data_IF_584140519288
#
_entry.id   IF_584140519288
#
_cell.length_a   1.000
_cell.length_b   1.000
_cell.length_c   1.000
_cell.angle_alpha   90.00
_cell.angle_beta   90.00
_cell.angle_gamma   90.00
#
_symmetry.space_group_name_H-M   'P 1'
#
loop_
_entity.id
_entity.type
_entity.pdbx_description
1 polymer ?
#
# COMPACT_ATOMS: atom_id res chain seq x y z
N UNK A 1 19.44 -0.26 5.22
CA UNK A 1 18.43 -0.29 3.91
C UNK A 1 18.77 0.83 2.96
N UNK A 2 19.54 0.63 1.65
CA UNK A 2 19.68 1.82 0.86
C UNK A 2 18.39 1.84 0.09
N UNK A 3 18.23 3.39 0.46
CA UNK A 3 16.78 3.97 -0.45
C UNK A 3 16.97 3.55 -2.27
N UNK A 4 15.53 3.31 -2.88
CA UNK A 4 15.78 3.14 -4.20
C UNK A 4 14.76 4.73 -4.60
N UNK A 5 15.86 5.01 -5.49
CA UNK A 5 15.30 7.06 -5.36
C UNK A 5 15.14 6.98 -7.08
N UNK A 6 15.03 5.84 -8.28
CA UNK A 6 15.15 5.76 -9.14
C UNK A 6 13.60 5.96 -9.62
N UNK A 7 12.74 5.62 -10.83
CA UNK A 7 11.18 5.79 -11.43
C UNK A 7 11.44 4.31 -12.59
N UNK A 8 12.86 3.80 -12.38
CA UNK A 8 12.55 2.60 -13.35
C UNK A 8 13.09 1.38 -12.57
N UNK A 9 12.58 0.06 -12.74
CA UNK A 9 13.39 -1.31 -12.04
C UNK A 9 13.15 -2.10 -12.79
N UNK A 10 13.76 -2.76 -12.86
CA UNK A 10 13.86 -4.20 -13.60
C UNK A 10 13.09 -5.30 -13.03
N UNK A 11 12.33 -5.83 -12.91
CA UNK A 11 11.84 -7.13 -12.69
C UNK A 11 12.43 -8.75 -12.87
N UNK A 12 13.13 -9.52 -12.69
CA UNK A 12 13.63 -10.18 -12.78
C UNK A 12 12.89 -11.68 -13.16
N UNK A 13 12.15 -11.96 -14.18
CA UNK A 13 10.95 -12.47 -14.40
C UNK A 13 10.20 -12.47 -15.88
N UNK A 14 10.49 -13.98 -16.09
CA UNK A 14 9.34 -14.16 -17.47
C UNK A 14 7.81 -14.24 -17.13
N UNK A 15 7.81 -14.87 -15.95
CA UNK A 15 6.48 -15.26 -15.50
C UNK A 15 5.70 -13.66 -15.62
N UNK A 16 4.53 -13.88 -16.70
CA UNK A 16 3.39 -12.44 -17.23
C UNK A 16 2.81 -12.34 -15.32
N UNK A 17 2.55 -13.13 -14.70
CA UNK A 17 1.48 -13.09 -13.61
C UNK A 17 2.18 -12.18 -12.31
N UNK A 18 3.46 -12.98 -11.59
CA UNK A 18 4.25 -12.24 -11.16
C UNK A 18 4.10 -10.52 -11.74
N UNK A 19 4.69 -10.86 -12.81
CA UNK A 19 4.56 -8.71 -13.49
C UNK A 19 3.72 -8.30 -13.29
N UNK A 20 2.77 -8.80 -13.48
CA UNK A 20 1.67 -8.04 -13.43
C UNK A 20 0.96 -7.53 -11.95
N UNK A 21 1.27 -8.44 -11.34
CA UNK A 21 1.30 -8.52 -9.35
C UNK A 21 2.01 -7.25 -9.37
N UNK A 22 3.45 -7.35 -9.34
CA UNK A 22 4.46 -6.33 -8.71
C UNK A 22 4.38 -4.76 -9.68
N UNK A 23 3.79 -4.88 -11.01
CA UNK A 23 3.26 -3.33 -11.68
C UNK A 23 2.29 -3.01 -10.75
N UNK A 24 1.38 -3.76 -10.30
CA UNK A 24 0.03 -3.17 -9.55
C UNK A 24 0.47 -2.55 -7.93
N UNK A 25 1.23 -3.59 -7.68
CA UNK A 25 2.04 -3.10 -6.41
C UNK A 25 3.36 -1.89 -6.21
N UNK A 26 3.87 -2.00 -7.00
CA UNK A 26 4.71 -0.83 -7.21
C UNK A 26 4.08 0.85 -7.93
N UNK A 27 3.24 0.39 -8.59
CA UNK A 27 2.59 1.66 -9.47
C UNK A 27 2.07 2.64 -8.31
N UNK A 28 1.73 2.70 -6.69
CA UNK A 28 1.52 3.70 -6.07
C UNK A 28 3.53 4.48 -5.47
N UNK A 29 4.01 3.93 -6.06
CA UNK A 29 5.18 4.51 -5.53
C UNK A 29 5.80 5.02 -6.83
N UNK A 30 5.18 5.39 -7.66
CA UNK A 30 5.31 6.02 -9.36
C UNK A 30 6.64 4.93 -10.01
N UNK A 31 6.91 4.07 -9.74
CA UNK A 31 8.14 2.68 -10.14
C UNK A 31 6.94 2.39 -11.49
N UNK A 32 7.94 2.25 -12.51
CA UNK A 32 7.44 1.80 -13.70
C UNK A 32 8.85 0.75 -13.93
N UNK A 33 7.61 -0.63 -13.82
CA UNK A 33 8.04 -2.01 -13.31
C UNK A 33 8.47 -2.66 -15.14
N UNK A 34 10.11 -2.60 -15.58
CA UNK A 34 9.92 -3.86 -17.24
C UNK A 34 10.43 -4.85 -16.46
N UNK A 35 10.83 -6.02 -17.70
CA UNK A 35 10.72 -7.23 -17.20
C UNK A 35 11.81 -8.00 -17.92
N UNK A 36 12.18 -8.77 -18.09
CA UNK A 36 13.43 -9.48 -18.47
C UNK A 36 13.25 -9.80 -20.46
N UNK A 37 11.99 -10.00 -20.46
CA UNK A 37 11.46 -9.95 -21.97
C UNK A 37 11.58 -8.63 -22.37
N UNK A 38 11.49 -7.67 -21.98
CA UNK A 38 12.06 -5.82 -22.95
C UNK A 38 12.96 -6.40 -22.54
N UNK A 39 14.29 -6.65 -22.59
CA UNK A 39 15.59 -6.77 -22.94
C UNK A 39 16.42 -7.95 -22.97
N UNK A 40 15.38 -8.49 -23.38
CA UNK A 40 15.74 -9.69 -24.40
C UNK A 40 16.64 -11.02 -22.98
N UNK A 41 16.40 -10.84 -22.06
CA UNK A 41 17.45 -11.70 -20.98
C UNK A 41 17.36 -13.35 -21.18
N UNK A 42 18.34 -14.19 -21.08
CA UNK A 42 18.08 -15.69 -20.40
C UNK A 42 17.79 -15.70 -19.27
N UNK A 43 17.06 -16.69 -18.71
CA UNK A 43 16.73 -16.99 -17.22
C UNK A 43 18.51 -17.52 -16.89
N UNK A 44 18.51 -17.19 -15.89
CA UNK A 44 20.33 -17.76 -15.16
C UNK A 44 19.54 -18.96 -14.70
N UNK A 45 20.96 -19.93 -14.92
CA UNK A 45 20.87 -21.04 -13.37
C UNK A 45 20.98 -21.00 -11.96
N UNK A 46 19.81 -21.95 -11.53
CA UNK A 46 19.55 -22.01 -9.92
C UNK A 46 19.97 -22.73 -9.63
N UNK A 47 21.48 -21.93 -9.09
CA UNK A 47 22.40 -23.70 -8.57
C UNK A 47 22.47 -23.42 -7.16
N UNK A 48 21.84 -22.07 -5.98
CA UNK A 48 21.75 -22.02 -4.97
C UNK A 48 20.34 -22.65 -4.22
N UNK A 49 21.12 -23.40 -2.88
CA UNK A 49 20.64 -24.78 -1.94
C UNK A 49 19.75 -23.45 -1.37
N UNK A 50 19.29 -22.08 -1.52
CA UNK A 50 18.45 -21.16 -0.43
C UNK A 50 18.10 -20.10 -1.20
N UNK A 51 16.58 -19.98 -0.99
CA UNK A 51 15.64 -18.88 -1.58
C UNK A 51 16.90 -17.57 -1.75
N UNK A 52 17.64 -16.78 -0.98
CA UNK A 52 18.54 -15.33 -1.46
C UNK A 52 19.58 -16.31 -1.93
N UNK A 53 19.89 -17.40 -2.20
CA UNK A 53 21.08 -17.23 -3.17
C UNK A 53 20.11 -17.35 -4.63
N UNK A 54 19.66 -18.18 -5.19
CA UNK A 54 18.68 -17.94 -6.26
C UNK A 54 18.29 -16.81 -6.96
N UNK A 55 17.71 -16.13 -5.80
CA UNK A 55 17.02 -14.37 -6.13
C UNK A 55 18.22 -13.85 -6.38
N UNK A 56 19.52 -13.90 -5.24
CA UNK A 56 20.64 -12.92 -5.59
C UNK A 56 20.99 -13.44 -7.36
N UNK A 57 21.16 -14.55 -7.91
CA UNK A 57 21.28 -14.95 -9.26
C UNK A 57 20.57 -14.40 -10.18
N UNK A 58 19.62 -13.99 -10.11
CA UNK A 58 18.49 -13.55 -10.92
C UNK A 58 18.96 -12.14 -10.47
N UNK A 59 18.63 -11.33 -9.60
CA UNK A 59 19.05 -9.95 -9.58
C UNK A 59 19.93 -9.55 -10.30
N UNK A 60 21.02 -9.92 -9.88
CA UNK A 60 22.83 -9.39 -10.16
C UNK A 60 23.14 -9.78 -11.26
N UNK A 61 22.57 -10.65 -11.84
CA UNK A 61 22.43 -10.97 -13.10
C UNK A 61 21.40 -9.96 -14.35
N UNK A 62 20.30 -9.62 -13.86
CA UNK A 62 19.38 -8.59 -14.07
C UNK A 62 20.36 -7.07 -14.60
N UNK A 63 20.69 -6.74 -13.08
CA UNK A 63 21.06 -5.66 -12.63
C UNK A 63 22.18 -5.09 -13.49
N UNK A 64 23.25 -6.42 -13.37
CA UNK A 64 24.70 -6.46 -14.73
C UNK A 64 24.36 -5.83 -15.86
N UNK A 65 23.26 -6.69 -16.36
CA UNK A 65 23.11 -6.55 -17.97
C UNK A 65 22.51 -5.68 -18.25
N UNK A 66 21.76 -4.56 -17.61
CA UNK A 66 21.46 -3.64 -17.82
C UNK A 66 21.42 -2.50 -17.48
N UNK A 67 22.17 -2.36 -16.27
CA UNK A 67 22.64 -1.53 -15.47
C UNK A 67 21.40 -0.65 -15.27
N UNK A 68 20.44 -1.26 -15.20
CA UNK A 68 19.32 -0.79 -14.05
C UNK A 68 19.45 -1.63 -13.01
N UNK A 69 18.75 -0.90 -11.60
CA UNK A 69 18.45 -1.52 -10.60
C UNK A 69 17.46 -2.85 -10.42
N UNK A 70 17.74 -3.91 -10.48
CA UNK A 70 16.66 -4.88 -10.37
C UNK A 70 16.47 -5.92 -8.88
N UNK A 71 14.99 -6.30 -9.38
CA UNK A 71 14.31 -6.56 -8.21
C UNK A 71 14.38 -8.34 -8.72
N UNK A 72 14.29 -9.46 -8.06
CA UNK A 72 13.93 -10.57 -8.29
C UNK A 72 12.98 -11.50 -6.89
N UNK A 73 12.59 -12.33 -7.48
CA UNK A 73 12.08 -13.25 -6.42
C UNK A 73 12.18 -14.68 -6.22
N UNK A 74 12.56 -15.92 -5.13
CA UNK A 74 12.52 -17.24 -4.85
C UNK A 74 11.81 -17.56 -3.93
N UNK A 75 10.85 -18.49 -4.48
CA UNK A 75 9.86 -18.71 -3.63
C UNK A 75 9.63 -20.10 -3.47
N UNK A 76 8.91 -20.40 -2.10
CA UNK A 76 8.71 -22.06 -2.10
C UNK A 76 7.73 -22.41 -0.56
N UNK A 77 7.84 -24.32 -0.25
CA UNK A 77 7.22 -24.45 0.68
C UNK A 77 8.25 -25.22 1.52
N UNK A 78 8.61 -24.91 3.06
CA UNK A 78 9.15 -25.64 3.48
C UNK A 78 8.23 -26.27 4.81
N UNK A 79 8.48 -28.06 4.97
CA UNK A 79 7.37 -28.57 5.74
C UNK A 79 8.74 -29.04 6.73
N UNK A 80 8.26 -28.56 7.97
CA UNK A 80 9.04 -28.80 9.24
C UNK A 80 10.18 -30.54 9.23
N UNK A 81 8.54 -31.17 9.42
CA UNK A 81 8.83 -33.00 9.31
C UNK A 81 9.64 -33.18 7.87
N UNK A 82 9.75 -33.16 7.13
CA UNK A 82 10.88 -33.09 5.89
C UNK A 82 11.69 -32.50 6.19
N UNK A 83 12.59 -31.78 7.11
CA UNK A 83 13.90 -30.80 7.48
C UNK A 83 13.61 -29.94 6.35
N UNK A 84 12.96 -29.05 5.92
CA UNK A 84 12.32 -27.87 5.26
C UNK A 84 12.39 -28.43 3.78
N UNK A 85 12.32 -29.57 3.25
CA UNK A 85 11.99 -29.88 1.35
C UNK A 85 10.50 -29.90 1.55
N UNK A 86 9.79 -29.65 0.82
CA UNK A 86 11.06 -29.29 -0.58
C UNK A 86 11.72 -27.88 -0.81
N UNK A 87 11.31 -26.95 -0.07
CA UNK A 87 12.16 -25.92 0.08
C UNK A 87 12.21 -25.26 -1.05
N UNK A 88 13.94 -24.59 -1.33
CA UNK A 88 13.91 -24.30 -3.04
C UNK A 88 13.96 -25.29 -4.19
N UNK A 89 13.38 -26.33 -3.96
CA UNK A 89 13.47 -27.10 -4.73
C UNK A 89 11.77 -27.63 -5.18
N UNK A 90 11.06 -26.84 -4.66
CA UNK A 90 9.54 -26.98 -4.30
C UNK A 90 8.83 -27.07 -6.06
N UNK A 91 9.33 -26.07 -6.74
CA UNK A 91 8.93 -26.13 -8.27
C UNK A 91 9.39 -27.88 -9.10
N UNK A 92 10.26 -28.57 -8.64
CA UNK A 92 11.25 -29.65 -8.77
C UNK A 92 10.01 -30.86 -8.92
N UNK A 93 10.05 -30.62 -7.67
CA UNK A 93 8.57 -31.52 -7.00
C UNK A 93 7.43 -31.88 -7.55
N UNK A 94 7.38 -31.09 -8.47
CA UNK A 94 5.64 -30.69 -9.44
C UNK A 94 6.59 -31.32 -11.22
N UNK A 95 8.01 -31.30 -10.89
CA UNK A 95 8.22 -31.93 -12.55
C UNK A 95 7.86 -33.13 -13.25
N UNK A 96 7.05 -32.87 -13.94
CA UNK A 96 7.07 -34.31 -15.19
C UNK A 96 7.65 -34.06 -16.47
N UNK A 97 7.81 -34.95 -17.36
CA UNK A 97 8.39 -35.13 -19.09
C UNK A 97 7.05 -33.77 -19.62
N UNK A 98 5.96 -34.20 -19.32
CA UNK A 98 4.80 -32.59 -20.20
C UNK A 98 4.62 -31.77 -19.09
N UNK A 99 5.82 -31.39 -18.68
CA UNK A 99 5.67 -29.75 -17.73
C UNK A 99 5.35 -29.97 -16.05
N UNK A 100 4.64 -29.21 -15.24
CA UNK A 100 4.83 -29.10 -13.77
C UNK A 100 3.18 -29.53 -13.82
N UNK A 101 3.09 -30.40 -12.52
CA UNK A 101 1.97 -31.22 -11.91
C UNK A 101 2.31 -30.88 -10.44
N UNK A 102 1.32 -29.88 -10.08
CA UNK A 102 1.33 -29.52 -8.42
C UNK A 102 0.75 -30.22 -7.86
N UNK A 103 -0.75 -30.75 -8.21
CA UNK A 103 -0.86 -32.09 -7.86
C UNK A 103 -0.39 -33.56 -7.40
N UNK A 104 0.69 -33.65 -8.40
CA UNK A 104 2.24 -34.80 -7.78
C UNK A 104 2.68 -34.61 -7.16
N UNK A 105 2.93 -33.18 -7.18
CA UNK A 105 4.19 -32.62 -5.67
C UNK A 105 3.62 -32.37 -4.59
N UNK A 106 2.11 -32.26 -4.02
CA UNK A 106 1.40 -31.81 -3.26
C UNK A 106 1.22 -33.62 -2.67
N UNK A 107 0.82 -34.49 -3.31
CA UNK A 107 0.68 -35.91 -2.85
C UNK A 107 2.12 -36.60 -2.82
N UNK A 108 3.04 -36.11 -3.37
CA UNK A 108 4.75 -36.70 -3.07
C UNK A 108 5.04 -36.31 -2.00
N UNK A 109 4.79 -34.93 -2.06
CA UNK A 109 4.83 -34.12 -0.03
C UNK A 109 4.19 -35.11 1.01
N UNK A 110 2.98 -34.93 0.53
CA UNK A 110 1.83 -35.35 1.73
C UNK A 110 2.35 -37.41 1.82
N UNK A 111 2.78 -38.17 0.92
CA UNK A 111 3.53 -39.45 1.05
C UNK A 111 4.47 -39.35 1.98
N UNK A 112 5.42 -38.51 1.67
CA UNK A 112 6.82 -38.41 2.22
C UNK A 112 6.51 -38.07 3.70
N UNK A 113 5.42 -37.39 4.05
CA UNK A 113 5.08 -37.12 5.81
C UNK A 113 4.59 -38.34 6.31
N UNK A 114 3.70 -39.10 5.41
CA UNK A 114 3.25 -40.20 5.72
C UNK A 114 4.21 -41.50 6.24
N UNK A 115 5.05 -41.58 5.29
CA UNK A 115 6.28 -42.89 5.36
C UNK A 115 7.15 -42.09 6.36
N UNK A 116 7.45 -41.28 6.79
CA UNK A 116 7.74 -40.92 8.51
C UNK A 116 7.39 -41.04 9.40
N UNK A 117 5.73 -41.62 8.94
CA UNK A 117 4.92 -40.96 10.38
C UNK A 117 4.91 -40.03 10.74
N UNK A 118 5.04 -38.53 10.33
CA UNK A 118 5.01 -37.24 10.95
C UNK A 118 3.79 -36.73 11.74
N UNK A 119 4.12 -36.26 12.75
CA UNK A 119 3.26 -36.00 14.10
C UNK A 119 2.14 -34.68 13.38
N UNK A 120 0.97 -34.67 13.75
CA UNK A 120 0.07 -33.74 13.37
C UNK A 120 -0.10 -32.56 14.47
N UNK A 121 -0.27 -31.14 13.98
CA UNK A 121 -0.07 -30.98 12.97
C UNK A 121 1.00 -31.10 12.07
N UNK A 122 0.84 -31.31 10.91
CA UNK A 122 2.55 -31.08 10.39
C UNK A 122 2.31 -29.74 9.61
N UNK A 123 3.20 -28.84 10.29
CA UNK A 123 3.82 -27.25 10.73
C UNK A 123 4.37 -27.28 8.98
N UNK A 124 4.55 -26.16 8.54
CA UNK A 124 4.42 -25.95 7.30
C UNK A 124 4.79 -24.23 6.72
N UNK A 125 5.65 -23.92 6.09
CA UNK A 125 6.10 -22.68 5.76
C UNK A 125 5.97 -21.94 4.45
N UNK A 126 5.11 -21.14 3.72
CA UNK A 126 5.56 -20.60 2.15
C UNK A 126 6.55 -19.76 2.82
N UNK A 127 7.36 -19.89 1.87
CA UNK A 127 8.63 -18.72 1.73
C UNK A 127 8.49 -17.69 0.55
N UNK A 128 9.16 -16.25 0.84
CA UNK A 128 9.30 -15.83 -0.56
C UNK A 128 10.63 -14.81 -0.18
N UNK A 129 11.49 -15.04 -0.91
CA UNK A 129 12.78 -13.66 -1.01
C UNK A 129 12.90 -12.99 -1.94
N UNK A 130 12.69 -11.92 -1.80
CA UNK A 130 12.73 -10.41 -2.73
C UNK A 130 14.17 -9.93 -2.80
N UNK A 131 14.83 -10.25 -3.92
CA UNK A 131 16.11 -9.03 -3.52
C UNK A 131 16.16 -8.26 -4.40
N UNK A 132 16.56 -6.96 -4.00
CA UNK A 132 17.19 -5.50 -4.65
C UNK A 132 18.28 -5.51 -5.27
N UNK A 133 18.83 -5.68 -6.75
CA UNK A 133 20.44 -5.45 -6.26
C UNK A 133 20.83 -4.08 -6.98
N UNK A 134 21.95 -3.88 -6.84
CA UNK A 134 22.23 -2.37 -8.18
C UNK A 134 23.35 -3.09 -9.10
N UNK A 135 23.46 -2.03 -9.75
CA UNK A 135 24.79 -2.24 -10.92
C UNK A 135 26.11 -2.01 -10.13
N UNK A 136 25.97 -1.52 -9.31
CA UNK A 136 27.08 -1.47 -8.16
C UNK A 136 27.73 -2.44 -7.29
N UNK A 137 26.94 -3.61 -7.49
CA UNK A 137 26.73 -5.11 -6.40
C UNK A 137 25.78 -5.05 -5.52
N UNK A 138 25.61 -3.95 -4.73
CA UNK A 138 25.04 -3.81 -3.48
C UNK A 138 23.63 -4.22 -3.64
N UNK A 139 23.21 -5.37 -2.53
CA UNK A 139 22.06 -5.72 -2.84
C UNK A 139 20.95 -5.66 -1.32
N UNK A 140 19.85 -5.58 -1.52
CA UNK A 140 18.78 -5.37 -0.20
C UNK A 140 17.81 -7.09 -0.53
N UNK A 141 18.07 -7.64 1.04
CA UNK A 141 17.13 -9.26 0.80
C UNK A 141 15.85 -8.58 1.64
N UNK A 142 14.50 -8.79 1.43
CA UNK A 142 13.36 -8.73 1.62
C UNK A 142 13.10 -10.47 2.07
N UNK A 143 13.00 -10.93 2.97
CA UNK A 143 11.89 -12.31 3.88
C UNK A 143 10.99 -12.52 3.99
N UNK A 144 9.90 -12.32 3.22
CA UNK A 144 8.70 -13.13 3.88
C UNK A 144 8.30 -14.38 4.13
N UNK A 145 7.16 -14.75 5.02
CA UNK A 145 6.68 -16.09 5.06
C UNK A 145 4.91 -16.03 5.74
N UNK A 146 4.57 -16.62 5.28
CA UNK A 146 3.21 -17.50 5.46
C UNK A 146 3.43 -18.74 6.47
N UNK A 147 2.96 -18.65 7.79
CA UNK A 147 3.45 -19.54 8.98
C UNK A 147 1.67 -20.42 8.52
N UNK A 148 2.09 -22.06 8.68
CA UNK A 148 0.69 -23.09 8.11
C UNK A 148 0.90 -24.09 8.25
N UNK A 149 0.03 -25.17 8.13
CA UNK A 149 -0.18 -26.53 7.91
C UNK A 149 -0.39 -27.03 6.96
N UNK A 150 0.05 -28.20 6.54
CA UNK A 150 -0.41 -29.16 5.44
C UNK A 150 -1.73 -30.10 5.99
N UNK A 151 -2.82 -29.92 4.75
CA UNK A 151 -3.98 -30.73 5.05
C UNK A 151 -4.61 -31.73 3.88
N UNK A 152 -5.02 -32.99 4.09
CA UNK A 152 -5.13 -33.57 3.31
C UNK A 152 -7.07 -34.16 3.44
N UNK A 153 -7.71 -34.44 2.69
CA UNK A 153 -7.35 -34.15 1.02
C UNK A 153 -7.12 -32.86 0.92
N UNK A 154 -6.04 -32.33 -0.48
CA UNK A 154 -6.30 -30.91 -0.94
C UNK A 154 -7.93 -30.34 -0.97
N UNK A 155 -8.29 -28.95 -1.04
CA UNK A 155 -9.21 -28.49 -0.85
C UNK A 155 -9.30 -27.00 -1.69
N UNK A 156 -9.90 -26.70 -2.00
CA UNK A 156 -9.70 -25.08 -2.88
C UNK A 156 -9.83 -25.50 -4.76
N UNK A 157 -9.98 -24.57 -5.43
CA UNK A 157 -9.75 -24.38 -6.91
C UNK A 157 -8.55 -23.06 -7.15
N UNK A 158 -8.93 -22.05 -6.12
CA UNK A 158 -8.30 -20.79 -6.36
C UNK A 158 -6.62 -21.02 -6.18
N UNK A 159 -5.62 -19.82 -6.49
CA UNK A 159 -4.46 -19.52 -6.29
C UNK A 159 -3.52 -20.93 -7.11
N UNK A 160 -2.52 -21.20 -6.71
CA UNK A 160 -1.70 -21.81 -7.37
C UNK A 160 -1.15 -23.09 -6.55
N UNK A 161 0.20 -23.89 -6.91
CA UNK A 161 1.35 -24.66 -6.29
C UNK A 161 0.24 -25.14 -5.17
N UNK A 162 1.24 -25.36 -4.31
CA UNK A 162 0.75 -25.91 -2.64
C UNK A 162 -0.15 -25.13 -2.16
N UNK A 163 -1.38 -24.49 -2.59
CA UNK A 163 -1.97 -23.74 -2.30
C UNK A 163 -3.39 -24.27 -1.63
N UNK A 164 -3.65 -25.84 -2.59
CA UNK A 164 -4.47 -26.49 -2.01
C UNK A 164 -4.28 -27.15 -1.15
N UNK A 165 -3.35 -28.09 -0.56
CA UNK A 165 -2.85 -28.34 1.00
C UNK A 165 -2.51 -27.52 2.17
N UNK A 166 -2.00 -25.84 1.70
CA UNK A 166 -1.91 -25.15 2.61
C UNK A 166 -2.71 -24.05 3.83
N UNK A 167 -2.87 -25.09 4.59
CA UNK A 167 -4.02 -24.17 5.75
C UNK A 167 -3.18 -22.93 6.37
N UNK A 168 -3.27 -21.57 6.52
CA UNK A 168 -2.37 -20.43 7.35
C UNK A 168 -3.01 -20.55 8.60
N UNK A 169 -2.00 -20.11 9.34
CA UNK A 169 -2.50 -19.94 10.85
C UNK A 169 -3.76 -19.21 10.91
N UNK A 170 -4.20 -19.67 11.96
CA UNK A 170 -4.97 -18.74 12.36
C UNK A 170 -6.76 -18.77 11.51
N UNK A 171 -6.90 -19.74 10.51
CA UNK A 171 -7.66 -19.89 9.60
C UNK A 171 -8.17 -21.11 9.48
N UNK A 172 -9.95 -21.76 9.65
CA UNK A 172 -9.66 -23.17 8.83
C UNK A 172 -9.84 -23.49 7.30
N UNK A 173 -9.38 -22.77 6.55
CA UNK A 173 -9.86 -22.60 4.83
C UNK A 173 -8.43 -22.95 4.29
N UNK A 174 -8.04 -23.51 3.32
CA UNK A 174 -6.61 -23.32 2.95
C UNK A 174 -6.60 -21.82 1.70
N UNK A 175 -5.31 -21.78 1.40
CA UNK A 175 -5.03 -20.50 0.28
C UNK A 175 -5.73 -20.92 -1.09
N UNK A 176 -6.38 -21.81 -1.35
CA UNK A 176 -6.78 -22.03 -2.77
C UNK A 176 -8.40 -22.10 -2.40
N UNK A 177 -8.91 -22.34 -1.09
CA UNK A 177 -10.40 -21.73 -0.67
C UNK A 177 -10.52 -20.51 -0.25
N UNK A 178 -9.40 -19.79 -0.01
CA UNK A 178 -9.52 -18.00 0.06
C UNK A 178 -10.20 -17.54 -0.93
N UNK A 179 -10.22 -16.06 -0.87
CA UNK A 179 -10.90 -15.41 -1.78
C UNK A 179 -8.83 -14.20 -2.56
N UNK A 180 -8.94 -14.38 -3.09
CA UNK A 180 -8.01 -13.89 -4.23
C UNK A 180 -6.87 -12.64 -3.49
N UNK A 181 -7.96 -11.74 -2.87
CA UNK A 181 -7.89 -9.95 -2.43
C UNK A 181 -7.47 -10.35 -0.98
N UNK A 182 -8.29 -11.29 -0.45
CA UNK A 182 -7.55 -11.74 0.80
C UNK A 182 -6.49 -12.81 1.25
N UNK A 183 -6.00 -13.27 0.10
CA UNK A 183 -4.69 -14.22 0.55
C UNK A 183 -3.71 -12.78 0.00
N UNK A 184 -4.02 -12.31 -0.48
CA UNK A 184 -2.50 -11.13 -1.18
C UNK A 184 -2.61 -10.39 0.14
N UNK A 185 -3.12 -9.96 1.06
CA UNK A 185 -3.00 -9.21 2.39
C UNK A 185 -2.26 -10.33 3.21
N UNK A 186 -2.32 -11.56 3.41
CA UNK A 186 -1.42 -12.50 4.28
C UNK A 186 -0.14 -13.06 4.17
N UNK A 187 -0.39 -13.24 2.68
CA UNK A 187 0.68 -14.42 1.50
C UNK A 187 2.15 -14.29 2.43
N UNK A 188 3.20 -15.29 2.05
CA UNK A 188 4.54 -14.48 2.46
C UNK A 188 5.01 -14.06 1.53
N UNK A 189 4.38 -13.51 0.17
CA UNK A 189 4.89 -12.36 -0.76
C UNK A 189 4.35 -10.97 -0.25
N UNK A 190 3.30 -11.08 0.42
CA UNK A 190 2.82 -10.00 1.01
C UNK A 190 3.27 -9.35 2.06
N UNK A 191 3.90 -10.23 2.94
CA UNK A 191 4.97 -9.88 3.68
C UNK A 191 6.34 -9.56 3.32
N UNK A 192 6.89 -10.06 2.18
CA UNK A 192 8.04 -9.80 1.41
C UNK A 192 8.01 -8.45 1.12
N UNK A 193 6.94 -8.35 0.32
CA UNK A 193 6.69 -7.06 -0.11
C UNK A 193 6.65 -5.42 0.47
N UNK A 194 5.57 -5.82 2.37
CA UNK A 194 5.73 -5.09 3.08
C UNK A 194 6.82 -4.59 3.73
N UNK A 195 8.09 -5.70 3.47
CA UNK A 195 9.21 -4.93 3.85
C UNK A 195 10.17 -4.26 2.77
N UNK A 196 9.95 -4.84 1.36
CA UNK A 196 10.37 -4.90 0.72
C UNK A 196 10.41 -2.64 0.00
N UNK A 197 8.96 -2.46 0.27
CA UNK A 197 8.42 -0.61 0.23
C UNK A 197 8.78 0.15 0.89
N UNK A 198 9.65 -0.33 2.05
CA UNK A 198 10.21 0.31 2.99
C UNK A 198 11.74 1.10 2.34
N UNK A 199 12.37 0.41 1.24
CA UNK A 199 12.77 1.08 0.10
C UNK A 199 12.68 1.99 -0.51
N UNK A 200 11.12 2.03 -0.42
CA UNK A 200 10.85 3.60 -1.84
C UNK A 200 10.46 4.34 -0.78
N UNK A 201 10.95 5.47 -0.96
CA UNK A 201 10.56 6.91 -0.85
C UNK A 201 9.15 6.77 -1.38
N UNK A 202 7.89 6.96 -0.67
CA UNK A 202 6.46 7.19 -0.87
C UNK A 202 6.53 8.54 -1.60
N UNK A 203 6.79 8.30 -3.08
CA UNK A 203 6.25 9.78 -3.66
C UNK A 203 4.47 9.82 -4.16
N UNK A 204 3.91 9.68 -2.61
CA UNK A 204 2.54 10.00 -2.43
C UNK A 204 2.33 11.39 -2.84
N UNK A 205 1.40 10.95 -3.99
CA UNK A 205 1.18 12.07 -5.82
C UNK A 205 0.13 12.87 -4.77
N UNK A 206 0.38 14.56 -5.31
CA UNK A 206 0.15 15.26 -5.24
C UNK A 206 -1.22 14.81 -5.54
N UNK A 207 -2.82 15.17 -4.63
CA UNK A 207 -3.87 15.25 -4.92
C UNK A 207 -4.61 15.84 -4.72
N UNK A 208 -5.51 16.82 -5.70
CA UNK A 208 -5.69 18.03 -5.61
C UNK A 208 -6.82 17.70 -5.74
N UNK A 209 -8.35 18.54 -4.76
CA UNK A 209 -9.56 18.19 -4.46
C UNK A 209 -10.11 19.27 -4.78
N UNK A 210 -11.10 19.46 -5.85
CA UNK A 210 -12.39 20.73 -6.66
C UNK A 210 -13.74 20.54 -5.25
N UNK A 211 -13.74 22.04 -5.03
CA UNK A 211 -15.64 21.87 -4.35
C UNK A 211 -16.06 22.19 -5.47
N UNK A 212 -15.90 22.60 -6.17
CA UNK A 212 -16.61 22.80 -8.18
C UNK A 212 -16.71 24.23 -8.02
N UNK A 213 -15.98 25.32 -7.29
CA UNK A 213 -16.02 26.79 -6.95
C UNK A 213 -15.87 27.13 -8.03
N UNK A 214 -16.61 27.80 -8.66
CA UNK A 214 -16.33 28.63 -10.41
C UNK A 214 -14.80 29.67 -10.09
N UNK A 215 -14.59 29.76 -9.02
CA UNK A 215 -13.34 30.80 -8.59
C UNK A 215 -12.04 29.62 -8.81
N UNK A 216 -12.35 28.62 -8.27
CA UNK A 216 -10.95 27.91 -8.60
C UNK A 216 -10.02 27.62 -9.86
N UNK A 217 -10.41 27.50 -10.99
CA UNK A 217 -9.52 27.84 -12.06
C UNK A 217 -9.21 29.12 -12.73
N UNK A 218 -10.02 30.02 -11.93
CA UNK A 218 -9.98 31.64 -11.86
C UNK A 218 -8.75 32.34 -11.43
N UNK A 219 -8.59 32.10 -10.03
CA UNK A 219 -7.92 32.27 -8.89
C UNK A 219 -6.83 31.36 -8.68
N UNK A 220 -6.62 29.86 -9.37
CA UNK A 220 -5.77 29.09 -9.47
C UNK A 220 -5.75 28.25 -7.80
N UNK A 221 -6.75 28.23 -7.77
CA UNK A 221 -6.43 27.26 -5.95
C UNK A 221 -7.41 25.81 -6.76
N UNK A 222 -7.19 24.98 -5.75
CA UNK A 222 -7.94 23.67 -5.21
C UNK A 222 -8.57 24.33 -3.41
N UNK A 223 -9.64 23.46 -3.77
CA UNK A 223 -10.69 23.12 -2.54
C UNK A 223 -9.78 23.02 -0.97
N UNK A 224 -9.14 21.50 -1.59
CA UNK A 224 -7.54 21.00 -1.21
C UNK A 224 -6.23 20.24 -2.27
N UNK A 225 -5.18 20.26 -1.22
CA UNK A 225 -4.49 19.78 -1.85
C UNK A 225 -4.13 18.79 -0.88
N UNK A 226 -4.31 17.43 -0.92
CA UNK A 226 -3.55 16.03 -0.11
C UNK A 226 -2.24 15.76 -0.58
N UNK A 227 -0.85 16.01 0.53
CA UNK A 227 0.65 15.30 0.42
C UNK A 227 0.94 14.33 1.27
N UNK A 228 0.39 13.20 0.96
CA UNK A 228 0.68 12.11 1.86
C UNK A 228 -0.24 12.25 3.09
N UNK A 229 0.16 11.76 4.23
CA UNK A 229 -1.12 12.34 5.44
C UNK A 229 -1.07 13.91 5.66
N UNK A 230 -0.97 14.76 4.69
CA UNK A 230 -1.27 15.75 5.29
C UNK A 230 -2.10 16.94 3.95
N UNK A 231 -3.42 17.00 4.87
CA UNK A 231 -4.41 17.54 3.83
C UNK A 231 -4.73 19.48 3.87
N UNK A 232 -4.11 20.18 3.17
CA UNK A 232 -4.26 21.41 3.24
C UNK A 232 -5.73 21.85 2.82
N UNK A 233 -6.65 22.66 3.39
CA UNK A 233 -8.13 23.11 2.99
C UNK A 233 -7.70 24.45 2.60
N UNK A 234 -8.19 24.79 1.31
CA UNK A 234 -8.11 26.35 0.79
C UNK A 234 -9.10 27.12 2.39
N UNK A 235 -8.89 28.81 2.14
CA UNK A 235 -10.14 29.79 2.86
C UNK A 235 -11.58 29.32 2.42
N UNK A 236 -12.39 29.00 3.72
CA UNK A 236 -13.36 28.90 3.53
C UNK A 236 -14.26 29.80 4.18
N UNK A 237 -15.19 30.41 3.08
CA UNK A 237 -16.33 31.12 3.60
C UNK A 237 -17.48 30.60 4.05
N UNK A 238 -18.54 31.40 5.12
CA UNK A 238 -19.86 30.62 5.03
C UNK A 238 -20.66 31.08 4.22
N UNK A 239 -20.75 31.27 2.90
CA UNK A 239 -21.80 30.87 2.20
C UNK A 239 -22.76 29.98 2.27
N UNK A 240 -24.26 30.08 2.15
CA UNK A 240 -25.42 28.70 2.75
C UNK A 240 -25.17 28.13 1.40
N UNK A 241 -25.15 26.33 1.55
CA UNK A 241 -24.98 25.89 0.73
C UNK A 241 -25.80 25.57 -0.69
N UNK A 242 -26.92 25.81 -0.38
CA UNK A 242 -28.61 26.21 -0.59
C UNK A 242 -28.23 27.28 -1.92
N UNK A 243 -28.62 28.31 -0.93
CA UNK A 243 -28.58 29.31 -1.88
C UNK A 243 -27.30 30.30 -2.52
N UNK A 244 -26.40 29.56 -1.65
CA UNK A 244 -24.69 30.27 -2.29
C UNK A 244 -24.77 31.96 -2.06
N UNK A 245 -25.79 32.24 -0.93
CA UNK A 245 -25.97 33.85 -0.33
C UNK A 245 -24.75 33.86 1.03
N UNK A 246 -24.50 34.94 1.61
CA UNK A 246 -23.83 34.85 3.08
C UNK A 246 -24.94 35.55 4.03
N UNK A 247 -25.13 34.49 4.94
CA UNK A 247 -25.78 35.01 5.86
C UNK A 247 -25.44 36.25 6.47
N UNK A 248 -26.38 36.78 7.26
CA UNK A 248 -26.34 38.47 8.06
C UNK A 248 -25.67 37.61 9.19
N UNK A 249 -26.00 36.80 9.82
CA UNK A 249 -25.14 35.97 10.72
C UNK A 249 -23.93 35.56 10.67
N UNK A 250 -22.91 35.77 11.53
CA UNK A 250 -21.24 35.67 11.74
C UNK A 250 -21.39 34.18 12.09
N UNK A 251 -21.97 33.80 12.98
CA UNK A 251 -22.23 32.42 13.86
C UNK A 251 -23.17 31.48 12.79
N UNK A 252 -23.79 32.04 11.70
CA UNK A 252 -24.50 30.90 10.62
C UNK A 252 -23.17 31.36 9.29
N UNK A 253 -22.43 32.18 9.19
CA UNK A 253 -21.40 32.03 8.10
C UNK A 253 -20.19 30.60 8.96
N UNK A 254 -19.95 31.34 10.30
CA UNK A 254 -19.10 30.22 10.56
C UNK A 254 -19.08 28.38 10.74
N UNK A 255 -20.73 27.98 10.84
CA UNK A 255 -20.86 27.20 10.98
C UNK A 255 -20.65 26.39 9.64
N UNK A 256 -21.35 27.38 8.33
CA UNK A 256 -21.51 26.87 6.84
C UNK A 256 -19.86 26.53 6.85
N UNK A 257 -19.14 27.38 7.01
CA UNK A 257 -17.75 27.14 6.71
C UNK A 257 -17.16 25.61 7.32
N UNK A 258 -17.33 25.93 8.60
CA UNK A 258 -16.95 24.08 9.20
C UNK A 258 -17.68 23.33 8.37
N UNK A 259 -18.87 23.22 8.61
CA UNK A 259 -19.51 22.18 7.49
C UNK A 259 -19.04 22.03 6.15
N UNK A 260 -18.49 23.15 5.36
CA UNK A 260 -18.03 22.76 4.25
C UNK A 260 -16.52 22.31 4.40
N UNK A 261 -15.81 22.57 5.70
CA UNK A 261 -14.26 21.87 5.53
C UNK A 261 -14.53 20.48 5.73
N UNK A 262 -15.63 20.06 7.04
CA UNK A 262 -15.58 18.65 7.22
C UNK A 262 -16.06 17.88 6.20
N UNK A 263 -16.98 18.14 5.11
CA UNK A 263 -17.28 17.72 4.21
C UNK A 263 -15.91 17.01 3.09
N UNK A 264 -15.42 18.34 2.71
CA UNK A 264 -14.02 18.47 1.97
C UNK A 264 -12.98 17.23 2.43
N UNK A 265 -12.93 17.13 4.22
CA UNK A 265 -12.09 16.53 4.97
C UNK A 265 -12.66 15.14 4.58
N UNK A 266 -13.72 15.20 4.79
CA UNK A 266 -14.24 13.45 4.53
C UNK A 266 -14.05 12.87 2.94
N UNK A 267 -14.41 13.80 2.25
CA UNK A 267 -14.13 13.61 0.59
C UNK A 267 -12.72 12.95 0.67
N UNK A 268 -12.06 13.46 0.91
CA UNK A 268 -10.17 13.49 1.00
C UNK A 268 -9.86 12.17 2.11
N UNK A 269 -10.49 11.44 2.76
CA UNK A 269 -10.34 10.27 3.71
C UNK A 269 -10.28 10.89 4.93
N UNK A 270 -9.66 12.00 5.38
CA UNK A 270 -9.74 12.95 6.54
C UNK A 270 -11.13 12.80 7.50
N UNK A 271 -10.43 13.15 8.63
CA UNK A 271 -11.66 13.83 9.71
C UNK A 271 -11.20 15.27 10.65
N UNK A 272 -12.65 16.06 11.24
CA UNK A 272 -12.14 16.98 11.86
C UNK A 272 -11.04 17.03 12.98
N UNK A 273 -10.91 15.58 13.47
CA UNK A 273 -9.70 15.29 14.82
C UNK A 273 -8.65 15.28 14.07
N UNK A 274 -8.29 15.17 12.62
CA UNK A 274 -7.07 15.27 12.19
C UNK A 274 -6.80 16.92 11.91
N UNK A 275 -7.48 17.68 12.66
CA UNK A 275 -7.14 19.41 12.17
C UNK A 275 -6.32 19.44 13.15
N UNK A 276 -4.53 19.86 13.09
CA UNK A 276 -3.64 20.23 13.72
C UNK A 276 -3.45 22.10 14.05
N UNK A 277 -3.96 22.57 13.02
CA UNK A 277 -4.20 24.13 12.45
C UNK A 277 -5.15 24.62 12.61
N UNK A 278 -5.89 26.03 12.53
CA UNK A 278 -6.79 26.52 12.39
C UNK A 278 -6.47 27.97 12.21
N UNK A 279 -6.77 28.77 10.83
CA UNK A 279 -6.33 29.72 10.94
C UNK A 279 -7.85 31.05 10.76
N UNK A 280 -7.82 31.89 11.42
CA UNK A 280 -9.61 32.80 11.09
C UNK A 280 -9.08 34.00 10.82
N UNK A 281 -10.09 34.50 9.85
CA UNK A 281 -10.14 35.78 9.37
C UNK A 281 -11.19 36.23 9.43
N UNK A 282 -11.69 37.42 10.54
CA UNK A 282 -12.99 37.65 10.67
C UNK A 282 -12.79 39.40 10.38
N UNK A 283 -14.07 40.20 10.24
CA UNK A 283 -14.45 41.59 9.38
C UNK A 283 -14.18 42.78 10.78
N UNK A 284 -14.80 42.51 11.93
CA UNK A 284 -14.99 42.79 13.16
C UNK A 284 -14.66 42.29 14.12
N UNK A 285 -13.62 42.97 15.31
CA UNK A 285 -13.64 42.24 16.59
C UNK A 285 -14.23 41.14 17.34
N UNK A 286 -15.92 42.41 17.14
CA UNK A 286 -17.17 42.20 17.92
C UNK A 286 -17.45 40.87 17.51
N UNK A 287 -17.31 39.66 16.42
CA UNK A 287 -17.32 38.64 16.02
C UNK A 287 -16.98 37.30 16.82
N UNK A 288 -16.31 38.06 17.12
CA UNK A 288 -15.10 36.86 18.41
C UNK A 288 -16.05 35.66 19.68
N UNK A 289 -16.89 36.83 20.03
CA UNK A 289 -18.22 36.66 21.10
C UNK A 289 -19.37 35.14 20.10
N UNK A 290 -19.36 35.70 19.10
CA UNK A 290 -20.71 35.46 18.59
C UNK A 290 -20.51 33.64 17.64
N UNK A 291 -18.84 33.88 17.25
CA UNK A 291 -18.71 33.18 16.76
C UNK A 291 -18.00 31.76 17.72
N UNK A 292 -17.85 31.80 19.00
CA UNK A 292 -17.21 30.68 19.84
C UNK A 292 -18.41 29.36 19.85
N UNK A 293 -19.60 29.72 20.19
CA UNK A 293 -20.14 28.60 20.31
C UNK A 293 -20.01 27.39 18.55
N UNK A 294 -19.81 28.15 17.46
CA UNK A 294 -19.54 26.84 16.29
C UNK A 294 -18.27 26.60 16.36
N UNK A 295 -17.30 27.63 17.02
CA UNK A 295 -15.66 26.63 17.16
C UNK A 295 -15.82 26.08 18.27
N UNK A 296 -16.42 26.17 19.68
CA UNK A 296 -16.39 24.97 20.56
C UNK A 296 -17.19 24.02 20.28
N UNK A 297 -18.53 23.62 19.41
CA UNK A 297 -18.83 22.53 18.92
C UNK A 297 -18.03 21.63 18.16
N UNK A 298 -17.10 22.56 17.55
CA UNK A 298 -16.52 22.28 16.64
C UNK A 298 -14.79 21.52 16.71
N UNK A 299 -14.16 22.08 17.28
CA UNK A 299 -12.86 22.25 17.85
C UNK A 299 -12.44 21.96 19.45
N UNK A 300 -13.89 21.94 20.54
CA UNK A 300 -13.68 22.26 21.86
C UNK A 300 -12.21 21.18 22.44
N UNK A 301 -12.60 20.14 21.69
CA UNK A 301 -11.52 18.98 22.10
C UNK A 301 -10.30 18.43 21.07
N UNK A 302 -10.21 18.97 20.13
CA UNK A 302 -9.68 18.98 18.72
C UNK A 302 -7.76 19.71 19.12
N UNK A 303 -8.42 21.01 19.83
CA UNK A 303 -7.95 22.09 20.02
C UNK A 303 -6.55 22.35 19.24
N UNK A 304 -6.92 22.68 17.95
CA UNK A 304 -5.73 22.57 17.14
C UNK A 304 -5.12 24.27 17.25
N UNK A 305 -3.49 24.12 17.20
CA UNK A 305 -3.27 25.41 16.67
C UNK A 305 -3.79 26.57 16.10
N UNK A 306 -4.20 27.43 16.80
CA UNK A 306 -4.81 28.59 16.10
C UNK A 306 -4.64 30.10 15.93
N UNK A 307 -4.75 30.48 15.28
CA UNK A 307 -4.37 32.30 15.05
C UNK A 307 -6.01 32.61 14.23
N UNK A 308 -6.13 34.30 14.85
CA UNK A 308 -7.29 34.63 14.42
C UNK A 308 -6.79 36.17 13.92
N UNK A 309 -7.14 36.62 13.08
CA UNK A 309 -6.88 38.10 12.01
C UNK A 309 -8.16 39.08 11.74
N UNK A 310 -7.99 40.29 12.20
CA UNK A 310 -9.26 41.19 12.24
C UNK A 310 -8.67 41.73 10.85
N UNK A 311 -9.42 41.65 9.90
CA UNK A 311 -8.79 42.22 7.97
C UNK A 311 -10.23 42.03 7.21
N UNK A 312 -10.36 43.39 6.14
CA UNK A 312 -11.31 43.04 5.41
C UNK A 312 -11.10 41.64 4.88
N UNK A 313 -12.59 40.75 3.71
CA UNK A 313 -12.47 39.81 3.16
C UNK A 313 -12.86 40.73 1.44
N UNK A 314 -12.65 39.73 0.63
CA UNK A 314 -13.08 40.21 -1.54
C UNK A 314 -14.73 40.40 -1.07
N UNK A 315 -15.48 39.94 -0.78
CA UNK A 315 -16.61 40.03 -0.89
C UNK A 315 -17.45 41.36 0.90
N UNK A 316 -18.11 42.45 0.41
CA UNK A 316 -18.92 42.87 1.61
C UNK A 316 -19.41 41.92 2.52
N UNK A 317 -20.43 41.26 2.04
CA UNK A 317 -21.18 40.27 2.73
C UNK A 317 -20.37 39.25 3.39
N UNK A 318 -19.13 39.06 3.17
CA UNK A 318 -18.45 38.24 4.19
C UNK A 318 -17.74 38.34 5.68
N UNK A 319 -18.03 37.28 6.43
CA UNK A 319 -17.77 38.15 8.32
C UNK A 319 -16.63 37.26 8.33
N UNK A 320 -16.29 36.27 7.94
CA UNK A 320 -15.95 34.76 8.23
C UNK A 320 -14.62 34.51 7.18
N UNK A 321 -13.71 34.09 7.00
CA UNK A 321 -12.64 32.85 6.39
C UNK A 321 -12.12 32.21 7.19
N UNK A 322 -12.13 30.64 7.32
CA UNK A 322 -11.86 29.90 7.78
C UNK A 322 -10.70 29.11 6.76
N UNK A 323 -9.40 28.91 7.14
CA UNK A 323 -8.28 27.52 6.75
C UNK A 323 -7.88 26.62 7.27
N UNK A 324 -8.15 25.52 7.67
CA UNK A 324 -7.47 24.45 7.70
C UNK A 324 -6.39 23.52 7.69
N UNK A 325 -5.28 22.80 8.27
CA UNK A 325 -4.69 21.78 8.20
C UNK A 325 -4.56 20.76 9.25
N UNK A 326 -5.02 19.38 8.19
CA UNK A 326 -5.04 18.41 8.93
C UNK A 326 -4.17 17.35 8.60
N UNK A 327 -3.22 16.69 9.55
CA UNK A 327 -2.23 15.61 10.07
C UNK A 327 -3.04 14.36 10.49
N UNK A 328 -2.59 13.25 9.52
CA UNK A 328 -2.97 12.03 9.82
C UNK A 328 -1.48 11.40 10.50
N UNK A 329 -1.38 11.38 11.76
CA UNK A 329 -0.18 10.88 12.69
C UNK A 329 -0.23 10.73 13.74
#
# INVERSE_FOLDING_TARGET
MRKFTGDRLLFATHNKGKLEEMRALLAPFGITVLSNDDFGLPEPEETETTFVGNARIKAHAAAKATGLPALSDDSGIEVDALDGAPGVYTADWAETPTGRDFTLAMTRTWDACEKIAAPMPRRARFRSTLVLAWPDGHDEVFEGKAEGQLVWPMRGTQGHGYDPMFQPEGYDITFAEMDPAKKNQISHRADAFRKLVQCFEAKMARQNISGGSPYEPKLGYSRAVVQGDWCFVAGTTGADPVSKTFPDSVLDQARNALATIRGVLEGAGFSMADVVRANYVITDAAYVEEIIPALSETFGEIRPAAMMIVAGLVNPAMKIEIEVTAFKG
#
